data_IF_469959963865
#
_entry.id   IF_469959963865
#
_cell.length_a   1.000
_cell.length_b   1.000
_cell.length_c   1.000
_cell.angle_alpha   90.00
_cell.angle_beta   90.00
_cell.angle_gamma   90.00
#
_symmetry.space_group_name_H-M   'P 1'
#
loop_
_entity.id
_entity.type
_entity.pdbx_description
1 polymer ?
#
# COMPACT_ATOMS: atom_id res chain seq x y z
N UNK A 1 22.62 -21.46 -51.45
CA UNK A 1 21.22 -20.83 -50.90
C UNK A 1 21.07 -21.32 -49.74
N UNK A 2 21.70 -21.58 -48.31
CA UNK A 2 21.02 -21.96 -47.21
C UNK A 2 21.78 -20.79 -46.45
N UNK A 3 21.67 -19.59 -46.03
CA UNK A 3 22.02 -18.51 -44.96
C UNK A 3 20.80 -17.37 -45.04
N UNK A 4 19.97 -17.93 -44.21
CA UNK A 4 18.79 -17.09 -43.69
C UNK A 4 17.95 -17.86 -42.47
N UNK A 5 18.70 -18.17 -41.54
CA UNK A 5 17.53 -18.52 -40.15
C UNK A 5 18.37 -18.87 -39.52
N UNK A 6 19.41 -18.06 -39.19
CA UNK A 6 19.47 -17.33 -37.76
C UNK A 6 18.64 -16.21 -37.08
N UNK A 7 17.28 -16.93 -36.75
CA UNK A 7 17.03 -15.84 -36.13
C UNK A 7 17.64 -15.65 -34.77
N UNK A 8 18.27 -14.09 -34.87
CA UNK A 8 19.06 -13.48 -33.40
C UNK A 8 17.55 -13.79 -32.56
N UNK A 9 17.73 -14.75 -31.28
CA UNK A 9 17.36 -14.46 -29.86
C UNK A 9 18.03 -13.68 -29.14
N UNK A 10 18.04 -12.30 -29.77
CA UNK A 10 17.77 -11.27 -29.38
C UNK A 10 16.90 -11.07 -27.78
N UNK A 11 17.52 -11.96 -26.54
CA UNK A 11 16.92 -11.80 -25.60
C UNK A 11 16.11 -10.22 -25.13
N UNK A 12 14.96 -10.11 -25.61
CA UNK A 12 14.21 -8.55 -25.19
C UNK A 12 13.97 -8.57 -23.79
N UNK A 13 14.94 -7.59 -23.39
CA UNK A 13 14.93 -7.09 -22.13
C UNK A 13 13.66 -6.07 -21.76
N UNK A 14 12.98 -6.23 -21.10
CA UNK A 14 12.22 -5.72 -20.40
C UNK A 14 11.50 -5.37 -19.24
N UNK A 15 11.09 -4.73 -18.62
CA UNK A 15 10.84 -4.60 -16.96
C UNK A 15 9.42 -4.18 -16.92
N UNK A 16 8.36 -5.04 -15.84
CA UNK A 16 7.25 -4.38 -15.91
C UNK A 16 6.96 -4.04 -14.28
N UNK A 17 6.43 -3.06 -14.26
CA UNK A 17 6.12 -2.50 -12.53
C UNK A 17 4.95 -3.53 -12.56
N UNK A 18 4.52 -4.11 -11.83
CA UNK A 18 2.56 -5.02 -11.13
C UNK A 18 2.70 -4.12 -9.83
N UNK A 19 1.77 -3.93 -9.83
CA UNK A 19 0.84 -3.54 -8.36
C UNK A 19 0.04 -4.99 -8.26
N UNK A 20 0.49 -5.54 -6.82
CA UNK A 20 -0.08 -6.99 -6.65
C UNK A 20 -1.26 -7.02 -5.66
N UNK A 21 -1.85 -5.47 -5.71
CA UNK A 21 -3.01 -5.07 -4.50
C UNK A 21 -2.78 -5.11 -3.24
N UNK A 22 -3.68 -4.92 -2.63
CA UNK A 22 -3.76 -4.51 -1.18
C UNK A 22 -3.22 -6.17 -0.38
N UNK A 23 -3.14 -7.24 -0.12
CA UNK A 23 -3.10 -8.57 0.11
C UNK A 23 -3.60 -9.69 -0.03
N UNK A 24 -4.71 -9.57 -0.71
CA UNK A 24 -6.09 -10.38 -1.09
C UNK A 24 -5.04 -10.86 -2.48
N UNK A 25 -4.94 -12.03 -2.69
CA UNK A 25 -4.10 -12.09 -4.09
C UNK A 25 -5.32 -12.50 -5.30
N UNK A 26 -6.46 -12.40 -4.74
CA UNK A 26 -7.78 -12.27 -5.80
C UNK A 26 -8.27 -11.18 -6.66
N UNK A 27 -7.31 -10.08 -6.11
CA UNK A 27 -7.79 -8.75 -6.02
C UNK A 27 -5.94 -8.42 -7.17
N UNK A 28 -5.79 -8.58 -7.16
CA UNK A 28 -4.36 -8.80 -8.54
C UNK A 28 -5.13 -8.46 -9.96
N UNK A 29 -4.92 -7.33 -10.71
CA UNK A 29 -5.33 -7.25 -11.98
C UNK A 29 -5.53 -8.44 -12.77
N UNK A 30 -6.23 -8.92 -13.62
CA UNK A 30 -5.70 -10.13 -14.64
C UNK A 30 -4.93 -9.76 -15.34
N UNK A 31 -4.47 -8.36 -16.13
CA UNK A 31 -3.49 -8.00 -17.29
C UNK A 31 -1.68 -8.23 -16.01
N UNK A 32 -2.69 -8.22 -14.51
CA UNK A 32 -0.92 -9.05 -13.41
C UNK A 32 -1.01 -10.14 -13.67
N UNK A 33 -1.78 -10.98 -13.88
CA UNK A 33 -1.81 -12.45 -13.61
C UNK A 33 -1.41 -12.61 -14.89
N UNK A 34 -1.54 -12.31 -16.09
CA UNK A 34 -1.14 -12.19 -17.53
C UNK A 34 0.66 -11.93 -17.62
N UNK A 35 1.23 -11.14 -16.56
CA UNK A 35 2.37 -10.14 -16.98
C UNK A 35 3.18 -11.45 -16.35
N UNK A 36 3.16 -11.72 -14.92
CA UNK A 36 3.26 -12.78 -13.92
C UNK A 36 3.37 -13.90 -14.62
N UNK A 37 2.20 -14.73 -15.56
CA UNK A 37 2.41 -15.88 -16.13
C UNK A 37 3.99 -15.84 -17.83
N UNK A 38 4.50 -14.47 -18.12
CA UNK A 38 4.87 -14.35 -18.82
C UNK A 38 6.42 -14.16 -18.40
N UNK A 39 6.95 -14.05 -17.39
CA UNK A 39 8.08 -13.33 -16.62
C UNK A 39 9.13 -14.80 -17.04
N UNK A 40 9.98 -13.90 -16.68
CA UNK A 40 11.25 -14.84 -16.94
C UNK A 40 12.14 -14.73 -15.20
N UNK A 41 11.59 -13.65 -14.48
CA UNK A 41 12.32 -13.26 -13.46
C UNK A 41 11.06 -12.21 -12.74
N UNK A 42 10.72 -12.81 -11.53
CA UNK A 42 10.09 -11.86 -10.25
C UNK A 42 10.81 -11.20 -9.44
N UNK A 43 10.94 -10.07 -9.38
CA UNK A 43 11.29 -8.84 -8.13
C UNK A 43 10.22 -8.64 -6.91
N UNK A 44 9.83 -9.33 -6.38
CA UNK A 44 9.06 -9.27 -4.77
C UNK A 44 9.10 -8.23 -4.28
N UNK A 45 8.35 -7.94 -3.26
CA UNK A 45 8.54 -7.06 -2.17
C UNK A 45 7.92 -7.75 -1.10
N UNK A 46 8.36 -7.25 0.64
CA UNK A 46 7.90 -8.14 1.84
C UNK A 46 5.95 -8.00 2.25
N UNK A 47 5.43 -7.28 1.69
CA UNK A 47 4.00 -7.01 1.22
C UNK A 47 3.68 -7.66 0.60
N UNK A 48 3.43 -8.01 -0.59
CA UNK A 48 3.24 -8.82 -1.29
C UNK A 48 2.84 -10.49 -1.19
N UNK A 49 1.84 -11.16 -1.31
CA UNK A 49 1.34 -12.28 -0.94
C UNK A 49 2.32 -13.00 -1.85
N UNK A 50 2.73 -13.90 -1.40
CA UNK A 50 3.65 -14.99 -2.13
C UNK A 50 2.92 -15.94 -3.16
N UNK A 51 1.23 -16.13 -2.51
CA UNK A 51 0.78 -17.02 -3.61
C UNK A 51 0.53 -16.62 -4.88
N UNK A 52 0.78 -15.05 -4.94
CA UNK A 52 0.76 -14.94 -6.12
C UNK A 52 1.71 -14.89 -7.09
N UNK A 53 3.35 -15.91 -7.02
CA UNK A 53 4.13 -15.97 -7.11
C UNK A 53 4.08 -17.40 -8.26
N UNK A 54 2.89 -18.00 -7.73
CA UNK A 54 2.46 -19.54 -7.78
C UNK A 54 1.47 -18.73 -9.54
N UNK A 55 1.98 -17.90 -9.99
CA UNK A 55 1.28 -17.47 -11.31
C UNK A 55 2.25 -17.20 -12.58
N UNK A 56 3.74 -17.28 -11.96
CA UNK A 56 5.24 -16.97 -12.39
C UNK A 56 5.05 -18.65 -13.03
N UNK A 57 5.84 -18.92 -14.30
CA UNK A 57 6.48 -20.23 -14.70
C UNK A 57 7.27 -20.95 -13.46
N UNK A 58 7.47 -21.89 -13.54
CA UNK A 58 8.06 -23.10 -12.26
C UNK A 58 9.83 -22.33 -12.91
N UNK A 59 10.03 -22.12 -14.12
CA UNK A 59 10.91 -22.09 -14.50
C UNK A 59 11.62 -20.82 -13.38
N UNK A 60 10.97 -19.56 -13.68
CA UNK A 60 11.25 -17.70 -13.57
C UNK A 60 11.88 -18.16 -12.46
N UNK A 61 12.98 -17.07 -11.62
CA UNK A 61 13.74 -16.77 -10.68
C UNK A 61 13.00 -15.90 -10.36
N UNK A 62 12.12 -16.35 -9.01
CA UNK A 62 11.69 -15.66 -7.69
C UNK A 62 12.60 -15.01 -6.84
N UNK A 63 12.93 -13.51 -6.68
CA UNK A 63 13.76 -12.99 -5.53
C UNK A 63 13.33 -12.19 -4.72
N UNK A 64 13.23 -12.21 -3.62
CA UNK A 64 12.50 -11.15 -2.51
C UNK A 64 13.34 -10.12 -2.49
N UNK A 65 13.30 -9.01 -2.87
CA UNK A 65 13.60 -8.09 -2.80
C UNK A 65 13.29 -7.01 -1.37
N UNK A 66 12.27 -7.21 -0.64
CA UNK A 66 11.44 -6.52 0.63
C UNK A 66 12.50 -6.56 1.72
N UNK A 67 12.46 -6.01 2.55
CA UNK A 67 13.21 -6.08 4.40
C UNK A 67 12.02 -6.52 4.89
N UNK A 68 12.95 -7.86 5.77
CA UNK A 68 12.39 -8.44 6.94
C UNK A 68 13.22 -8.11 8.15
N UNK A 69 12.72 -8.28 9.20
CA UNK A 69 13.33 -7.99 10.24
C UNK A 69 14.53 -8.87 10.86
N UNK A 70 15.51 -8.48 10.95
CA UNK A 70 16.67 -8.35 11.20
C UNK A 70 17.42 -9.40 9.59
N UNK A 71 17.17 -8.76 8.60
CA UNK A 71 17.88 -8.68 7.11
C UNK A 71 18.70 -8.09 7.16
N UNK A 72 19.36 -7.60 5.95
CA UNK A 72 20.38 -6.79 5.52
C UNK A 72 19.00 -6.11 4.29
N UNK A 73 18.65 -5.14 4.70
CA UNK A 73 17.97 -4.29 3.35
C UNK A 73 18.82 -4.35 2.46
N UNK A 74 17.84 -4.83 1.26
CA UNK A 74 18.54 -3.95 0.04
C UNK A 74 18.16 -2.44 0.12
N UNK A 75 19.39 -1.47 -0.13
CA UNK A 75 19.12 -0.26 -0.81
C UNK A 75 18.15 0.14 -1.88
N UNK A 76 17.11 1.17 -2.36
CA UNK A 76 16.47 1.00 -3.52
C UNK A 76 17.09 0.94 -4.91
N UNK A 77 18.61 1.47 -4.46
CA UNK A 77 19.72 1.80 -5.90
C UNK A 77 19.80 0.15 -5.87
N UNK A 78 20.14 -0.64 -4.95
CA UNK A 78 20.49 -1.88 -5.27
C UNK A 78 19.18 -2.90 -6.09
N UNK A 79 17.97 -2.85 -5.47
CA UNK A 79 17.02 -3.11 -6.27
C UNK A 79 17.01 -2.60 -7.88
N UNK A 80 16.80 -1.59 -7.69
CA UNK A 80 17.19 -0.93 -9.30
C UNK A 80 18.38 -1.55 -10.01
N UNK A 81 19.56 -1.94 -9.82
CA UNK A 81 20.33 -2.34 -10.33
C UNK A 81 19.62 -3.91 -10.24
N UNK A 82 19.61 -4.71 -9.47
CA UNK A 82 18.93 -5.89 -9.88
C UNK A 82 18.08 -6.35 -10.86
N UNK A 83 17.38 -4.99 -11.08
CA UNK A 83 16.12 -5.27 -12.06
C UNK A 83 16.85 -5.36 -13.12
N UNK A 84 17.68 -4.24 -13.53
CA UNK A 84 18.39 -3.93 -14.73
C UNK A 84 19.24 -5.07 -15.30
N UNK A 85 20.08 -5.76 -14.27
CA UNK A 85 20.58 -6.53 -14.25
C UNK A 85 19.67 -7.91 -15.16
N UNK A 86 19.08 -8.28 -14.16
CA UNK A 86 18.39 -9.30 -14.52
C UNK A 86 17.41 -9.33 -15.77
N UNK A 87 17.09 -8.06 -16.64
CA UNK A 87 16.36 -7.64 -17.67
C UNK A 87 17.30 -7.85 -18.96
N UNK A 88 18.43 -7.57 -18.56
CA UNK A 88 19.51 -7.58 -19.57
C UNK A 88 20.34 -9.32 -19.83
N UNK A 89 19.52 -10.40 -18.58
CA UNK A 89 20.66 -11.40 -18.33
C UNK A 89 19.64 -12.14 -18.37
N UNK A 90 18.08 -12.35 -18.34
CA UNK A 90 17.33 -12.84 -18.55
C UNK A 90 16.04 -12.90 -19.54
N UNK A 91 15.95 -11.54 -19.98
CA UNK A 91 14.77 -11.46 -20.86
C UNK A 91 13.74 -10.32 -19.78
N UNK A 92 12.54 -11.13 -19.77
CA UNK A 92 11.70 -10.11 -19.30
C UNK A 92 11.16 -10.22 -17.54
N UNK A 93 11.34 -9.02 -16.60
CA UNK A 93 11.34 -8.72 -15.28
C UNK A 93 10.07 -8.43 -14.81
N UNK A 94 9.28 -9.10 -14.29
CA UNK A 94 8.22 -8.24 -13.16
C UNK A 94 8.51 -7.91 -11.77
N UNK A 95 9.04 -6.84 -11.68
CA UNK A 95 8.81 -6.15 -10.41
C UNK A 95 7.69 -5.89 -9.79
N UNK A 96 6.99 -6.84 -8.72
CA UNK A 96 5.77 -7.30 -7.80
C UNK A 96 5.70 -6.16 -6.77
N UNK A 97 4.92 -5.21 -6.84
CA UNK A 97 4.69 -4.21 -5.43
C UNK A 97 3.40 -4.34 -5.17
N UNK A 98 3.81 -4.05 -3.40
CA UNK A 98 2.31 -3.72 -3.06
C UNK A 98 1.34 -3.07 -3.16
N UNK A 99 0.28 -3.03 -3.31
CA UNK A 99 -0.69 -2.08 -3.64
C UNK A 99 -0.48 -1.66 -4.89
N UNK A 100 -0.14 -0.36 -5.25
CA UNK A 100 0.21 0.19 -6.75
C UNK A 100 1.62 0.78 -6.53
N UNK A 101 2.09 0.49 -8.10
CA UNK A 101 3.29 0.79 -7.94
C UNK A 101 4.24 2.63 -7.94
N UNK A 102 2.72 3.51 -8.13
CA UNK A 102 2.94 4.60 -8.02
C UNK A 102 2.15 5.26 -6.88
N UNK A 103 1.61 4.67 -5.85
CA UNK A 103 1.13 5.30 -4.56
C UNK A 103 1.93 4.88 -3.26
N UNK A 104 2.94 5.81 -2.90
CA UNK A 104 3.94 5.89 -1.83
C UNK A 104 5.15 4.34 -2.07
N UNK A 105 5.37 4.07 -3.36
CA UNK A 105 5.90 2.99 -3.34
C UNK A 105 7.52 3.23 -4.18
N UNK A 106 7.40 4.04 -4.34
CA UNK A 106 8.70 5.14 -5.59
C UNK A 106 9.01 4.03 -6.93
N UNK A 107 8.03 3.54 -7.43
CA UNK A 107 7.71 2.84 -8.82
C UNK A 107 8.48 4.17 -9.87
N UNK A 108 8.02 5.47 -9.75
CA UNK A 108 8.84 5.96 -11.04
C UNK A 108 10.29 5.87 -10.41
N UNK A 109 11.27 5.89 -9.48
CA UNK A 109 12.51 5.87 -9.58
C UNK A 109 12.92 4.54 -10.16
N UNK A 110 12.22 3.49 -9.99
CA UNK A 110 12.28 2.28 -10.67
C UNK A 110 12.47 2.60 -12.06
N UNK A 111 11.54 3.09 -12.54
CA UNK A 111 11.34 3.00 -14.09
C UNK A 111 12.65 4.27 -14.91
N UNK A 112 12.48 5.30 -14.08
CA UNK A 112 13.48 6.02 -14.37
C UNK A 112 15.21 5.46 -14.55
N UNK A 113 15.54 5.08 -13.54
CA UNK A 113 16.50 3.95 -13.48
C UNK A 113 16.34 2.99 -14.79
N UNK A 114 15.66 2.27 -15.17
CA UNK A 114 15.94 1.14 -16.01
C UNK A 114 15.93 1.59 -17.54
N UNK A 115 15.09 3.18 -17.47
CA UNK A 115 14.71 3.44 -18.93
C UNK A 115 16.24 4.05 -19.33
N UNK A 116 16.96 4.55 -18.10
CA UNK A 116 18.61 5.14 -18.50
C UNK A 116 19.09 4.35 -18.75
N UNK A 117 19.38 3.00 -18.76
CA UNK A 117 19.68 1.79 -19.42
C UNK A 117 19.36 1.32 -20.23
N UNK A 118 17.94 2.05 -21.51
CA UNK A 118 17.14 1.66 -22.67
C UNK A 118 16.36 0.09 -22.21
N UNK A 119 15.85 0.37 -21.30
CA UNK A 119 15.32 -0.80 -20.87
C UNK A 119 14.00 -0.50 -21.25
N UNK A 120 13.00 -0.75 -22.05
CA UNK A 120 11.43 -1.14 -22.45
C UNK A 120 10.99 -1.35 -20.70
N UNK A 121 10.14 -0.41 -20.39
CA UNK A 121 9.31 -0.61 -19.55
C UNK A 121 8.01 -0.20 -19.06
N UNK A 122 7.06 -1.10 -18.45
CA UNK A 122 5.45 -0.96 -18.56
C UNK A 122 5.11 -1.11 -17.30
N UNK A 123 3.97 -0.16 -16.97
CA UNK A 123 3.33 -0.42 -15.80
C UNK A 123 1.90 -0.85 -15.85
N UNK A 124 1.69 -1.78 -14.63
CA UNK A 124 0.34 -2.46 -14.42
C UNK A 124 0.00 -1.69 -13.25
N UNK A 125 -1.22 -1.21 -12.92
CA UNK A 125 -1.71 -0.62 -12.09
C UNK A 125 -2.47 -1.82 -10.99
N UNK A 126 -2.50 -1.36 -9.54
CA UNK A 126 -2.44 -2.81 -8.46
C UNK A 126 -3.47 -1.41 -7.61
N UNK A 127 -4.67 -2.28 -6.60
CA UNK A 127 -6.07 -1.50 -5.97
C UNK A 127 -4.73 -1.07 -4.82
N UNK A 128 -4.87 0.10 -4.76
CA UNK A 128 -4.13 0.48 -3.15
C UNK A 128 -4.68 0.53 -2.07
N UNK A 129 -3.81 0.00 -0.93
CA UNK A 129 -4.89 -0.26 -0.32
C UNK A 129 -5.16 0.81 0.73
N UNK A 130 -5.40 2.00 0.34
CA UNK A 130 -5.82 3.34 1.12
C UNK A 130 -7.50 3.53 0.55
N UNK A 131 -7.27 2.97 -0.69
CA UNK A 131 -8.94 2.92 -1.49
C UNK A 131 -9.36 1.64 -1.00
N UNK A 132 -8.73 0.34 -1.18
CA UNK A 132 -9.54 -0.70 -1.15
C UNK A 132 -9.81 -1.45 -0.27
N UNK A 133 -8.88 -1.04 0.92
CA UNK A 133 -9.16 -2.20 2.75
C UNK A 133 -10.03 -1.50 2.66
N UNK A 134 -10.42 0.34 2.76
CA UNK A 134 -11.30 0.74 3.73
C UNK A 134 -12.48 0.57 3.05
N UNK A 135 -12.78 0.27 1.23
CA UNK A 135 -13.75 -0.15 0.97
C UNK A 135 -14.70 -1.67 0.86
N UNK A 136 -13.63 -2.56 1.17
CA UNK A 136 -13.89 -3.64 2.31
C UNK A 136 -15.02 -3.85 3.69
N UNK A 137 -14.45 -2.78 4.02
CA UNK A 137 -14.93 -2.46 5.50
C UNK A 137 -16.30 -1.59 5.48
N UNK A 138 -16.84 -1.00 4.39
CA UNK A 138 -18.00 -0.59 3.76
C UNK A 138 -17.90 1.34 4.23
N UNK A 139 -16.62 1.59 4.50
CA UNK A 139 -16.01 2.92 4.76
C UNK A 139 -15.80 3.45 3.28
N UNK A 140 -16.82 4.55 2.86
CA UNK A 140 -16.11 4.77 1.24
C UNK A 140 -15.44 6.23 1.45
N UNK A 141 -14.94 6.77 0.60
CA UNK A 141 -13.60 7.71 0.85
C UNK A 141 -14.25 9.10 0.73
N UNK A 142 -15.90 8.84 -0.01
CA UNK A 142 -16.40 9.83 -0.37
C UNK A 142 -17.59 9.27 -0.50
N UNK A 143 -18.39 10.44 0.69
CA UNK A 143 -20.02 9.87 0.97
C UNK A 143 -20.75 11.41 0.97
N UNK A 144 -21.99 12.07 -0.10
CA UNK A 144 -22.26 13.01 0.20
C UNK A 144 -22.92 13.57 1.50
N UNK A 145 -22.63 14.85 1.66
CA UNK A 145 -22.88 15.32 3.16
C UNK A 145 -22.02 14.86 4.50
N UNK A 146 -20.79 14.22 4.43
CA UNK A 146 -19.93 13.81 4.71
C UNK A 146 -18.41 14.05 4.89
N UNK A 147 -18.19 14.07 3.15
CA UNK A 147 -17.09 14.14 2.78
C UNK A 147 -17.20 13.90 1.60
N UNK A 148 -16.66 15.40 0.73
CA UNK A 148 -16.61 15.76 -1.23
C UNK A 148 -15.40 15.39 -1.34
N UNK A 149 -14.48 15.50 -0.85
CA UNK A 149 -12.66 14.93 -1.61
C UNK A 149 -12.18 13.89 -0.56
N UNK A 150 -11.27 13.68 -0.75
CA UNK A 150 -10.44 12.59 -0.17
C UNK A 150 -8.80 12.93 0.04
N UNK A 151 -7.80 12.84 1.43
CA UNK A 151 -6.64 12.89 1.34
C UNK A 151 -6.16 11.56 1.46
N UNK A 152 -4.79 11.41 0.48
CA UNK A 152 -3.98 10.38 1.30
C UNK A 152 -2.79 10.85 1.28
N UNK A 153 -1.73 10.72 2.53
CA UNK A 153 -1.12 10.97 3.36
C UNK A 153 0.02 9.71 3.71
N UNK A 154 1.35 9.90 3.87
CA UNK A 154 2.21 9.53 4.63
C UNK A 154 2.21 9.84 5.81
N UNK A 155 2.11 9.08 7.26
CA UNK A 155 2.22 9.19 8.32
C UNK A 155 3.57 10.04 8.76
N UNK A 156 4.83 9.56 8.07
CA UNK A 156 5.71 10.19 8.73
C UNK A 156 6.44 10.48 7.28
N UNK A 157 7.85 11.42 7.53
CA UNK A 157 8.47 11.72 6.70
C UNK A 157 9.72 10.88 6.51
N UNK A 158 10.39 11.09 5.22
CA UNK A 158 12.19 10.37 5.01
C UNK A 158 12.81 10.42 6.15
N UNK A 159 12.82 11.18 7.44
CA UNK A 159 13.39 11.28 8.65
C UNK A 159 12.64 10.10 9.89
N UNK A 160 11.09 9.87 9.10
CA UNK A 160 10.13 9.23 10.21
C UNK A 160 10.02 10.13 11.27
N UNK A 161 9.81 11.08 10.89
CA UNK A 161 9.16 12.40 11.82
C UNK A 161 7.75 12.73 11.35
N UNK A 162 6.85 13.03 12.34
CA UNK A 162 5.61 13.69 11.67
C UNK A 162 5.48 14.68 10.39
N UNK A 163 4.81 14.02 9.16
CA UNK A 163 4.44 14.94 7.98
C UNK A 163 3.58 15.72 8.49
N UNK A 164 4.65 16.97 7.57
CA UNK A 164 3.61 18.64 8.02
C UNK A 164 2.33 18.44 7.02
N UNK A 165 1.67 17.55 6.12
CA UNK A 165 0.86 17.70 5.73
C UNK A 165 -0.22 17.25 6.40
N UNK A 166 0.17 16.27 7.62
CA UNK A 166 -0.94 16.12 8.52
C UNK A 166 -2.11 16.97 9.08
N UNK A 167 -0.88 18.38 9.11
CA UNK A 167 -1.85 19.61 9.80
C UNK A 167 -2.46 20.12 8.87
N UNK A 168 -2.17 20.25 7.84
CA UNK A 168 -3.58 20.61 6.46
C UNK A 168 -4.58 19.75 6.65
N UNK A 169 -4.73 18.67 6.54
CA UNK A 169 -5.42 17.80 6.12
C UNK A 169 -6.32 17.67 7.88
N UNK A 170 -5.73 17.83 8.32
CA UNK A 170 -6.71 17.73 10.03
C UNK A 170 -7.47 18.72 10.08
N UNK A 171 -6.89 19.92 9.23
CA UNK A 171 -7.80 21.52 9.29
C UNK A 171 -9.16 21.15 8.58
N UNK A 172 -8.99 19.86 7.48
CA UNK A 172 -10.07 19.82 6.59
C UNK A 172 -11.22 18.69 6.89
N UNK A 173 -12.74 19.34 6.71
CA UNK A 173 -13.60 17.79 6.54
C UNK A 173 -13.77 17.19 5.91
N UNK A 174 -12.65 16.86 5.69
CA UNK A 174 -12.33 15.69 4.58
C UNK A 174 -12.07 14.00 5.34
N UNK A 175 -12.10 13.58 4.45
CA UNK A 175 -11.63 11.88 4.46
C UNK A 175 -10.23 12.04 4.83
N UNK A 176 -9.40 11.71 5.37
CA UNK A 176 -7.68 11.48 5.29
C UNK A 176 -7.63 10.22 5.65
N UNK A 177 -6.82 9.57 4.69
CA UNK A 177 -6.30 8.09 4.83
C UNK A 177 -4.31 8.43 5.07
N UNK A 178 -4.34 7.57 6.19
CA UNK A 178 -3.07 7.95 6.64
C UNK A 178 -1.99 6.16 6.52
N UNK A 179 -1.23 6.37 5.45
CA UNK A 179 -0.20 4.82 5.05
C UNK A 179 0.93 5.20 6.08
N UNK A 180 1.86 4.71 6.69
CA UNK A 180 2.81 4.68 7.41
C UNK A 180 2.84 5.44 8.67
N UNK A 181 1.61 5.09 9.64
CA UNK A 181 1.32 5.93 10.80
C UNK A 181 1.23 5.15 11.62
N UNK A 182 1.04 4.02 12.01
CA UNK A 182 0.47 3.35 13.14
C UNK A 182 1.41 3.89 14.32
N UNK A 183 2.83 3.31 13.90
CA UNK A 183 3.87 3.84 15.23
C UNK A 183 3.61 4.82 15.29
N UNK A 184 3.24 6.10 14.65
CA UNK A 184 3.05 7.43 15.55
C UNK A 184 1.32 7.55 15.34
N UNK A 185 0.71 6.87 16.00
CA UNK A 185 -0.92 6.91 16.05
C UNK A 185 -1.34 8.17 17.09
N UNK A 186 -0.41 7.89 18.30
CA UNK A 186 -0.60 8.99 19.47
C UNK A 186 -0.49 10.12 18.59
N UNK A 187 1.01 10.51 18.06
CA UNK A 187 1.12 11.77 17.40
C UNK A 187 0.42 12.31 16.78
N UNK A 188 -0.30 11.61 16.05
CA UNK A 188 -0.88 11.75 14.58
C UNK A 188 -2.33 12.12 15.28
N UNK A 189 -2.78 11.50 16.13
CA UNK A 189 -4.10 12.16 17.06
C UNK A 189 -3.90 13.49 17.90
N UNK A 190 -2.92 13.47 18.17
CA UNK A 190 -2.92 15.17 18.83
C UNK A 190 -2.56 16.24 17.76
N UNK A 191 -2.54 15.94 16.80
CA UNK A 191 -2.43 16.35 15.60
C UNK A 191 -3.99 16.71 15.31
N UNK A 192 -4.77 16.22 15.02
CA UNK A 192 -6.21 16.26 14.96
C UNK A 192 -7.22 16.76 16.15
N UNK A 193 -6.42 16.73 17.78
CA UNK A 193 -7.76 17.33 18.47
C UNK A 193 -7.07 18.42 18.31
N UNK A 194 -5.52 19.37 18.24
CA UNK A 194 -5.35 20.61 18.17
C UNK A 194 -6.08 21.35 17.33
N UNK A 195 -6.65 20.77 16.26
CA UNK A 195 -7.95 21.24 15.38
C UNK A 195 -9.00 21.00 16.27
N UNK A 196 -9.47 20.86 16.90
CA UNK A 196 -10.79 20.38 17.90
C UNK A 196 -11.66 19.65 17.15
N UNK A 197 -10.58 18.40 16.92
CA UNK A 197 -11.35 17.26 16.21
C UNK A 197 -11.29 15.76 17.30
N UNK A 198 -11.85 15.74 18.44
CA UNK A 198 -11.35 14.78 19.56
C UNK A 198 -12.38 13.93 19.15
N UNK A 199 -13.95 13.71 18.59
CA UNK A 199 -14.95 13.13 18.45
C UNK A 199 -14.95 12.90 17.03
N UNK A 200 -13.78 12.76 15.94
CA UNK A 200 -13.64 12.53 14.50
C UNK A 200 -13.57 10.98 14.61
N UNK A 201 -14.68 10.62 14.13
CA UNK A 201 -14.66 9.08 13.53
C UNK A 201 -12.97 8.40 13.16
N UNK A 202 -12.40 7.22 13.67
CA UNK A 202 -11.49 6.75 12.99
C UNK A 202 -11.51 5.53 12.95
N UNK A 203 -10.88 4.80 12.11
CA UNK A 203 -10.44 3.32 11.71
C UNK A 203 -8.84 2.90 11.46
N UNK A 204 -8.91 1.98 11.97
CA UNK A 204 -7.46 1.61 11.98
C UNK A 204 -7.51 0.17 11.68
N UNK A 205 -6.89 -0.42 10.55
CA UNK A 205 -7.07 -1.57 9.41
C UNK A 205 -5.73 -2.07 9.62
N UNK A 206 -4.95 -3.20 10.21
CA UNK A 206 -4.07 -4.07 10.46
C UNK A 206 -4.34 -5.12 9.32
N UNK A 207 -3.11 -5.06 8.59
CA UNK A 207 -3.13 -6.53 7.96
C UNK A 207 -4.65 -6.37 6.77
N UNK A 208 -4.61 -5.41 6.47
CA UNK A 208 -5.99 -4.96 5.45
C UNK A 208 -5.90 -6.30 4.22
N UNK A 209 -7.39 -6.43 3.93
CA UNK A 209 -7.97 -7.77 2.95
C UNK A 209 -7.30 -9.50 3.01
N UNK A 210 -5.93 -9.58 4.13
CA UNK A 210 -5.45 -10.91 4.44
C UNK A 210 -6.30 -11.38 5.23
N UNK A 211 -5.91 -12.89 5.76
CA UNK A 211 -6.66 -13.46 6.12
C UNK A 211 -6.23 -13.16 8.02
N UNK A 212 -5.18 -12.14 7.99
CA UNK A 212 -4.65 -11.45 9.47
C UNK A 212 -5.03 -10.31 9.41
N UNK A 213 -6.54 -10.34 9.03
CA UNK A 213 -6.82 -8.83 9.16
C UNK A 213 -7.35 -8.45 10.47
N UNK A 214 -7.12 -7.06 11.05
CA UNK A 214 -7.82 -6.55 12.57
C UNK A 214 -8.27 -5.35 11.82
N UNK A 215 -9.45 -5.10 12.02
CA UNK A 215 -10.11 -3.43 12.67
C UNK A 215 -10.17 -3.19 13.50
N UNK A 216 -10.01 -2.38 13.60
CA UNK A 216 -10.45 -1.20 15.29
C UNK A 216 -10.72 0.39 14.36
N UNK A 217 -12.51 0.31 15.46
CA UNK A 217 -13.27 1.57 15.18
C UNK A 217 -13.01 2.47 16.31
N UNK A 218 -12.90 3.88 16.45
CA UNK A 218 -12.98 4.61 17.37
C UNK A 218 -12.92 6.08 17.29
N UNK A 219 -12.82 7.13 17.99
CA UNK A 219 -12.47 8.33 17.95
C UNK A 219 -11.12 8.60 18.20
N UNK A 220 -10.69 10.16 17.64
CA UNK A 220 -9.13 10.37 17.49
C UNK A 220 -8.87 10.40 19.09
N UNK A 221 -9.56 10.64 19.46
CA UNK A 221 -9.41 10.74 21.66
C UNK A 221 -8.73 9.57 22.30
N UNK A 222 -9.27 8.39 21.74
CA UNK A 222 -9.58 7.32 21.96
C UNK A 222 -8.64 6.05 21.04
N UNK A 223 -8.19 6.40 20.12
CA UNK A 223 -8.17 5.57 19.05
C UNK A 223 -6.16 5.14 18.96
N UNK A 224 -5.34 5.72 19.81
CA UNK A 224 -4.44 5.24 20.46
C UNK A 224 -4.20 4.21 21.58
N UNK A 225 -5.04 4.50 22.49
CA UNK A 225 -5.16 3.72 23.30
C UNK A 225 -5.47 2.49 22.79
N UNK A 226 -6.71 2.72 22.33
CA UNK A 226 -7.24 0.99 21.52
C UNK A 226 -6.13 0.25 20.89
N UNK A 227 -5.21 0.98 19.91
CA UNK A 227 -3.87 0.82 19.50
C UNK A 227 -3.35 0.14 20.14
N UNK A 228 -3.01 0.17 21.17
CA UNK A 228 -1.78 -0.30 22.36
C UNK A 228 -2.78 -1.47 23.09
N UNK A 229 -4.21 -1.05 23.31
CA UNK A 229 -4.97 -2.42 24.24
C UNK A 229 -4.81 -3.48 23.13
N UNK A 230 -5.24 -3.34 22.14
CA UNK A 230 -5.35 -4.30 21.37
C UNK A 230 -4.08 -5.08 20.25
N UNK A 231 -2.93 -4.26 20.46
CA UNK A 231 -1.44 -4.30 19.97
C UNK A 231 -1.44 -4.54 18.83
N UNK A 232 -1.95 -3.72 18.15
CA UNK A 232 -2.09 -3.37 16.53
C UNK A 232 -0.64 -3.01 15.88
N UNK A 233 -0.08 -3.27 15.20
CA UNK A 233 1.24 -2.77 14.18
C UNK A 233 1.14 -2.80 12.84
N UNK A 234 2.38 -2.89 12.36
CA UNK A 234 2.94 -2.54 11.56
C UNK A 234 2.56 -3.80 10.42
N UNK A 235 1.79 -4.13 8.99
CA UNK A 235 1.28 -3.06 7.96
C UNK A 235 -0.12 -2.68 8.56
N UNK A 236 -0.15 -1.15 8.76
CA UNK A 236 -1.49 -0.60 9.45
C UNK A 236 -2.01 0.85 8.95
N UNK A 237 -3.14 0.58 7.77
CA UNK A 237 -3.73 1.44 7.54
C UNK A 237 -4.79 3.03 8.57
N UNK A 238 -4.90 3.59 8.36
CA UNK A 238 -5.57 4.73 9.49
C UNK A 238 -6.53 5.91 8.61
N UNK A 239 -7.44 5.19 8.94
CA UNK A 239 -8.57 6.45 8.06
C UNK A 239 -10.14 7.36 9.16
N UNK A 240 -9.40 8.68 9.37
CA UNK A 240 -9.47 9.74 9.82
C UNK A 240 -10.83 10.21 8.76
N UNK A 241 -12.34 10.32 9.21
CA UNK A 241 -13.09 11.27 8.83
C UNK A 241 -14.51 10.76 9.12
N UNK A 242 -15.53 11.71 9.09
CA UNK A 242 -17.09 11.32 9.06
C UNK A 242 -17.29 9.95 8.33
N UNK A 243 -17.02 9.40 7.14
CA UNK A 243 -17.40 8.12 6.40
C UNK A 243 -17.22 7.08 7.61
N UNK A 244 -16.50 6.69 8.16
CA UNK A 244 -15.96 6.36 9.34
C UNK A 244 -16.97 5.62 9.86
N UNK A 245 -18.35 6.70 10.78
CA UNK A 245 -19.16 6.52 11.30
C UNK A 245 -20.21 5.73 10.30
N UNK A 246 -19.77 4.94 9.15
CA UNK A 246 -20.75 4.88 8.65
C UNK A 246 -20.50 2.75 8.58
N UNK A 247 -19.60 2.86 9.01
CA UNK A 247 -19.09 1.30 9.75
C UNK A 247 -19.77 0.94 10.19
N UNK A 248 -20.48 -1.02 10.85
CA UNK A 248 -21.69 -0.58 11.69
C UNK A 248 -21.17 -1.21 13.03
N UNK A 249 -19.76 -1.38 13.30
CA UNK A 249 -19.69 -1.01 14.76
C UNK A 249 -19.06 0.62 15.40
N UNK A 250 -19.80 1.02 14.68
CA UNK A 250 -19.49 2.52 15.02
C UNK A 250 -20.87 3.17 16.00
N UNK A 251 -22.37 2.53 15.33
CA UNK A 251 -23.21 2.12 16.21
C UNK A 251 -22.94 2.36 17.77
N UNK A 252 -22.80 1.24 18.10
CA UNK A 252 -21.74 1.05 19.74
C UNK A 252 -21.54 2.26 19.69
N UNK A 253 -20.77 2.95 19.69
CA UNK A 253 -19.59 4.02 20.19
C UNK A 253 -20.34 5.21 20.38
N UNK A 254 -21.16 5.59 19.04
CA UNK A 254 -22.29 6.60 19.12
C UNK A 254 -22.78 6.92 19.99
N UNK A 255 -23.77 5.69 20.42
CA UNK A 255 -24.74 5.01 21.44
C UNK A 255 -24.01 5.41 23.00
N UNK A 256 -22.98 5.14 23.20
CA UNK A 256 -21.94 5.56 24.32
C UNK A 256 -22.22 6.62 24.52
N UNK A 257 -21.50 7.57 23.62
CA UNK A 257 -21.31 8.84 23.46
C UNK A 257 -22.80 9.66 23.67
N UNK A 258 -23.35 9.20 23.56
CA UNK A 258 -25.14 10.01 23.70
C UNK A 258 -25.30 9.53 25.20
N UNK A 259 -24.89 8.19 25.91
CA UNK A 259 -25.56 7.94 26.98
C UNK A 259 -24.30 9.24 28.23
N UNK A 260 -23.40 9.37 27.94
CA UNK A 260 -22.32 10.27 28.45
C UNK A 260 -22.85 11.82 28.41
N UNK A 261 -23.67 12.37 27.28
CA UNK A 261 -23.47 13.53 26.99
C UNK A 261 -24.88 14.12 27.94
N UNK A 262 -26.02 12.72 28.08
CA UNK A 262 -27.19 12.84 29.06
C UNK A 262 -27.12 12.81 30.76
N UNK A 263 -25.89 12.54 30.96
CA UNK A 263 -25.53 12.35 32.34
C UNK A 263 -24.88 13.49 33.00
#
# INVERSE_FOLDING_TARGET
>A
MVLNQIKNNQLESRITLLGAGPGDPDLISLKGVKALQSADVVLYDALVNEALLNHAPEKAIKIFVGNRTGDEAFSQQAVNQLMVDYALNYGHVVRLKSGDPFVFARGYEEVDFAESYSIETSIIPGISSATGVPGLHKIPMIYRELSESFWVLSGVNTRGEISADLTGAAKSDETVVVLMGIEKIREIAEVFKKEGKERLPVAVIENGSTVDEHILVGVVDTIAELVEDHKISSPALLVFGNVVSLHPSFNRIRDFYAILADA
#
